data_IF_088241726631
#
_entry.id   IF_088241726631
#
_cell.length_a   1.000
_cell.length_b   1.000
_cell.length_c   1.000
_cell.angle_alpha   90.00
_cell.angle_beta   90.00
_cell.angle_gamma   90.00
#
_symmetry.space_group_name_H-M   'P 1'
#
loop_
_entity.id
_entity.type
_entity.pdbx_description
1 polymer ?
#
# COMPACT_ATOMS: atom_id res chain seq x y z
N UNK A 1 32.52 -38.75 5.84
CA UNK A 1 31.87 -37.48 4.55
C UNK A 1 30.42 -36.89 5.13
N UNK A 2 30.34 -35.69 5.80
CA UNK A 2 29.27 -34.80 6.78
C UNK A 2 29.03 -33.78 5.45
N UNK A 3 27.65 -34.34 4.87
CA UNK A 3 27.12 -33.24 3.99
C UNK A 3 26.14 -32.15 4.63
N UNK A 4 27.09 -31.33 5.03
CA UNK A 4 26.90 -30.17 5.84
C UNK A 4 26.44 -29.17 4.47
N UNK A 5 24.57 -29.38 4.30
CA UNK A 5 23.95 -28.54 3.40
C UNK A 5 24.21 -27.25 4.16
N UNK A 6 25.20 -26.10 2.96
CA UNK A 6 25.27 -24.95 3.09
C UNK A 6 23.89 -23.97 2.83
N UNK A 7 23.10 -23.37 3.73
CA UNK A 7 22.07 -22.69 4.33
C UNK A 7 22.97 -21.24 3.56
N UNK A 8 22.74 -21.04 2.04
CA UNK A 8 22.96 -19.74 1.77
C UNK A 8 22.38 -18.58 2.73
N UNK A 9 23.06 -18.17 3.82
CA UNK A 9 22.83 -16.88 4.60
C UNK A 9 22.89 -15.59 3.49
N UNK A 10 21.16 -15.34 3.19
CA UNK A 10 20.84 -14.33 2.59
C UNK A 10 21.48 -13.29 3.76
N UNK A 11 22.67 -12.84 2.57
CA UNK A 11 22.89 -11.65 3.06
C UNK A 11 22.30 -10.29 3.11
N UNK A 12 21.42 -9.92 4.11
CA UNK A 12 20.46 -8.63 4.38
C UNK A 12 21.37 -7.41 4.13
N UNK A 13 22.07 -7.35 3.19
CA UNK A 13 23.01 -6.07 3.41
C UNK A 13 22.22 -4.88 3.08
N UNK A 14 21.59 -4.31 3.40
CA UNK A 14 20.72 -3.20 3.79
C UNK A 14 18.73 -3.60 3.65
N UNK A 15 18.36 -3.40 5.31
CA UNK A 15 16.99 -3.18 5.43
C UNK A 15 16.70 -2.15 4.88
N UNK A 16 15.18 -2.19 4.06
CA UNK A 16 14.59 -1.04 3.89
C UNK A 16 14.26 0.45 4.77
N UNK A 17 14.46 1.38 4.63
CA UNK A 17 13.84 2.70 5.69
C UNK A 17 13.09 2.74 5.58
N UNK A 18 12.33 2.50 7.06
CA UNK A 18 10.18 2.76 6.88
C UNK A 18 10.07 3.80 7.79
N UNK A 19 9.32 4.53 6.42
CA UNK A 19 8.64 5.89 7.16
C UNK A 19 7.59 6.02 6.95
N UNK A 20 6.93 6.85 7.73
CA UNK A 20 5.60 6.80 8.10
C UNK A 20 5.42 8.47 8.10
N UNK A 21 4.17 8.54 7.18
CA UNK A 21 3.94 9.73 6.46
C UNK A 21 2.42 9.87 6.96
N UNK A 22 2.28 11.37 7.82
CA UNK A 22 0.99 11.52 8.39
C UNK A 22 0.51 12.54 7.26
N UNK A 23 -0.35 12.19 6.73
CA UNK A 23 -1.34 13.86 5.66
C UNK A 23 -2.37 14.03 5.59
N UNK A 24 -2.71 13.99 7.41
CA UNK A 24 -4.02 14.73 8.20
C UNK A 24 -4.95 16.05 7.45
N UNK A 25 -2.92 16.87 7.58
CA UNK A 25 -3.12 18.16 7.18
C UNK A 25 -3.80 18.69 6.28
N UNK A 26 -3.88 18.20 5.17
CA UNK A 26 -4.31 18.18 4.00
C UNK A 26 -6.37 18.14 4.09
N UNK A 27 -6.50 17.59 5.28
CA UNK A 27 -8.09 17.77 5.79
C UNK A 27 -8.56 16.80 4.80
N UNK A 28 -8.64 16.00 4.18
CA UNK A 28 -9.55 15.13 3.37
C UNK A 28 -10.85 15.01 4.14
N UNK A 29 -12.05 14.59 3.35
CA UNK A 29 -13.43 14.84 3.54
C UNK A 29 -13.23 13.48 4.44
N UNK A 30 -14.05 13.39 5.84
CA UNK A 30 -14.04 12.01 6.62
C UNK A 30 -15.64 11.46 7.01
N UNK A 31 -16.14 10.66 6.96
CA UNK A 31 -17.54 10.18 7.42
C UNK A 31 -17.05 9.20 8.58
N UNK A 32 -17.77 9.84 9.68
CA UNK A 32 -17.71 9.13 10.73
C UNK A 32 -18.42 7.63 10.97
N UNK A 33 -17.95 6.73 10.25
CA UNK A 33 -18.37 5.61 10.18
C UNK A 33 -17.39 4.46 10.99
N UNK A 34 -18.14 3.98 12.28
CA UNK A 34 -17.36 2.52 12.89
C UNK A 34 -18.00 1.47 12.02
N UNK A 35 -17.14 0.61 11.81
CA UNK A 35 -17.39 -0.78 10.89
C UNK A 35 -17.28 -1.92 12.41
N UNK A 36 -17.84 -2.48 12.49
CA UNK A 36 -18.13 -3.60 13.25
C UNK A 36 -17.37 -4.83 12.59
N UNK A 37 -15.92 -5.16 13.80
CA UNK A 37 -14.63 -6.10 13.18
C UNK A 37 -15.27 -7.15 13.54
N UNK A 38 -15.28 -8.27 13.35
CA UNK A 38 -15.48 -9.78 13.09
C UNK A 38 -15.30 -10.36 14.31
N UNK A 39 -14.25 -10.03 14.93
CA UNK A 39 -13.90 -9.87 16.48
C UNK A 39 -14.10 -8.01 17.49
N UNK A 40 -15.09 -8.32 18.19
CA UNK A 40 -15.83 -7.18 18.78
C UNK A 40 -14.10 -5.89 19.25
N UNK A 41 -14.06 -5.23 18.34
CA UNK A 41 -13.04 -4.02 18.63
C UNK A 41 -12.99 -3.01 17.37
N UNK A 42 -14.22 -2.30 18.32
CA UNK A 42 -14.31 -1.01 16.90
C UNK A 42 -13.13 -0.20 17.06
N UNK A 43 -12.70 -0.56 15.97
CA UNK A 43 -11.59 0.67 15.24
C UNK A 43 -12.69 1.76 15.03
N UNK A 44 -12.05 3.19 16.00
CA UNK A 44 -12.72 4.23 15.84
C UNK A 44 -12.60 5.33 14.50
N UNK A 45 -11.24 5.00 14.15
CA UNK A 45 -10.46 5.98 12.68
C UNK A 45 -11.97 5.85 11.78
N UNK A 46 -12.16 7.45 11.36
CA UNK A 46 -13.35 7.64 10.14
C UNK A 46 -12.77 7.30 8.77
N UNK A 47 -13.57 6.90 8.24
CA UNK A 47 -13.56 6.13 6.53
C UNK A 47 -13.57 7.76 5.93
N UNK A 48 -12.55 7.84 4.74
CA UNK A 48 -12.46 8.67 3.61
C UNK A 48 -14.19 8.98 3.26
N UNK A 49 -14.37 9.95 2.90
CA UNK A 49 -15.84 10.06 2.67
C UNK A 49 -15.75 9.84 1.04
N UNK A 50 -15.26 10.15 0.34
CA UNK A 50 -15.43 9.91 -1.39
C UNK A 50 -14.48 9.03 -1.60
N UNK A 51 -14.74 7.65 -0.89
CA UNK A 51 -14.29 6.47 -1.43
C UNK A 51 -15.24 6.03 -2.54
N UNK A 52 -15.23 5.27 -3.36
CA UNK A 52 -16.41 4.72 -4.62
C UNK A 52 -17.47 4.28 -3.64
N UNK A 53 -17.15 3.59 -2.36
CA UNK A 53 -18.03 3.09 -1.57
C UNK A 53 -18.85 4.00 -0.91
N UNK A 54 -18.88 5.13 -1.10
CA UNK A 54 -20.31 6.06 -0.57
C UNK A 54 -21.09 7.00 -1.70
N UNK A 55 -20.58 6.84 -2.91
CA UNK A 55 -20.70 7.60 -3.71
C UNK A 55 -20.11 9.02 -3.93
N UNK A 56 -19.77 9.71 -5.47
CA UNK A 56 -19.45 10.97 -5.53
C UNK A 56 -20.35 12.18 -5.61
N UNK A 57 -20.40 13.13 -5.07
CA UNK A 57 -21.35 13.95 -5.11
C UNK A 57 -20.37 15.17 -5.94
N UNK A 58 -20.92 15.13 -7.63
CA UNK A 58 -20.12 16.21 -8.19
C UNK A 58 -19.62 17.93 -7.27
N UNK A 59 -20.20 17.99 -6.38
CA UNK A 59 -20.02 19.07 -6.19
C UNK A 59 -18.49 18.97 -5.01
N UNK A 60 -18.70 18.04 -4.17
CA UNK A 60 -17.67 18.05 -3.02
C UNK A 60 -16.33 17.58 -4.13
N UNK A 61 -16.62 16.94 -5.02
CA UNK A 61 -15.54 15.86 -5.92
C UNK A 61 -14.51 16.85 -6.06
N UNK A 62 -14.85 18.28 -6.59
CA UNK A 62 -13.53 19.21 -7.03
C UNK A 62 -13.03 19.95 -6.00
N UNK A 63 -13.63 20.05 -4.75
CA UNK A 63 -12.34 20.29 -3.92
C UNK A 63 -11.76 19.24 -3.33
N UNK A 64 -12.41 18.21 -3.16
CA UNK A 64 -11.26 17.18 -3.06
C UNK A 64 -10.40 16.70 -3.85
N UNK A 65 -10.58 16.66 -5.63
CA UNK A 65 -9.52 16.69 -6.00
C UNK A 65 -8.31 17.53 -5.94
N UNK A 66 -8.70 18.86 -5.46
CA UNK A 66 -7.79 19.68 -5.38
C UNK A 66 -6.89 19.47 -4.34
N UNK A 67 -6.95 18.66 -3.30
CA UNK A 67 -6.60 18.33 -2.18
C UNK A 67 -5.86 17.23 -2.67
N UNK A 68 -5.91 16.00 -3.47
CA UNK A 68 -5.84 14.96 -3.90
C UNK A 68 -4.73 15.33 -4.58
N UNK A 69 -4.52 16.15 -5.55
CA UNK A 69 -3.65 16.80 -6.04
C UNK A 69 -2.71 17.09 -5.54
N UNK A 70 -2.78 17.88 -4.66
CA UNK A 70 -2.12 19.28 -2.96
C UNK A 70 -1.06 17.71 -2.80
N UNK A 71 -1.92 16.43 -2.06
CA UNK A 71 -1.12 15.17 -1.77
C UNK A 71 -0.32 15.05 -2.57
N UNK A 72 -0.35 14.38 -4.03
CA UNK A 72 -0.05 13.71 -5.40
C UNK A 72 1.82 14.78 -5.07
N UNK A 73 1.25 16.28 -5.16
CA UNK A 73 2.22 17.68 -5.34
C UNK A 73 3.57 17.24 -3.99
N UNK A 74 3.31 16.97 -3.40
CA UNK A 74 3.40 17.16 -1.87
C UNK A 74 4.80 15.30 -1.80
N UNK A 75 3.98 14.04 -2.42
CA UNK A 75 4.68 13.42 -1.71
C UNK A 75 6.04 13.31 -3.37
N UNK A 76 5.72 13.94 -4.31
CA UNK A 76 6.40 13.63 -5.29
C UNK A 76 7.64 14.83 -5.01
N UNK A 77 7.44 15.91 -4.30
CA UNK A 77 8.37 16.93 -3.76
C UNK A 77 9.59 16.36 -2.90
N UNK A 78 8.75 14.81 -2.07
CA UNK A 78 9.56 14.15 -1.17
C UNK A 78 10.33 13.38 -1.62
N UNK A 79 9.80 12.56 -3.02
CA UNK A 79 10.48 11.45 -3.69
C UNK A 79 11.90 11.72 -3.73
N UNK A 80 12.55 10.77 -3.61
CA UNK A 80 14.17 10.91 -3.85
C UNK A 80 14.24 9.62 -5.36
N UNK A 81 13.76 8.92 -5.40
CA UNK A 81 13.95 7.93 -6.49
C UNK A 81 13.10 8.34 -7.86
N UNK A 82 13.65 7.83 -8.78
CA UNK A 82 13.32 7.68 -10.38
C UNK A 82 11.63 6.85 -10.58
N UNK A 83 11.99 5.16 -9.51
CA UNK A 83 10.85 4.18 -9.92
C UNK A 83 10.10 4.43 -8.56
N UNK A 84 9.04 4.56 -8.75
CA UNK A 84 7.89 4.45 -7.57
C UNK A 84 6.81 3.64 -7.84
N UNK A 85 6.58 2.68 -6.62
CA UNK A 85 4.98 1.91 -7.02
C UNK A 85 4.44 2.48 -5.31
N UNK A 86 3.59 2.48 -5.79
CA UNK A 86 1.74 3.11 -5.18
C UNK A 86 1.26 2.11 -5.30
N UNK A 87 0.55 1.47 -3.85
CA UNK A 87 -0.04 0.49 -3.36
C UNK A 87 -1.15 1.26 -2.58
N UNK A 88 -2.41 0.86 -3.38
CA UNK A 88 -3.67 0.57 -2.74
C UNK A 88 -4.10 -0.25 -1.65
N UNK A 89 -4.73 -0.58 -0.52
CA UNK A 89 -5.02 -1.94 -0.08
C UNK A 89 -6.44 -2.25 0.04
N UNK A 90 -6.57 -2.98 -0.49
CA UNK A 90 -7.61 -4.20 -0.52
C UNK A 90 -8.66 -3.04 -1.45
N UNK A 91 -9.83 -2.82 -1.26
CA UNK A 91 -10.89 -1.69 -1.63
C UNK A 91 -10.57 -0.40 -2.14
N UNK A 92 -9.55 0.41 -1.03
CA UNK A 92 -8.93 1.32 -0.87
C UNK A 92 -7.98 2.01 -2.49
N UNK A 93 -8.52 1.67 -3.58
CA UNK A 93 -7.96 1.77 -4.66
C UNK A 93 -7.78 3.50 -4.99
N UNK A 94 -9.09 4.29 -5.39
CA UNK A 94 -9.48 5.03 -5.81
C UNK A 94 -8.45 6.19 -5.49
N UNK A 95 -9.00 6.44 -4.35
CA UNK A 95 -7.46 7.72 -4.14
C UNK A 95 -6.39 7.89 -3.86
N UNK A 96 -5.67 6.58 -3.50
CA UNK A 96 -4.68 6.35 -3.76
C UNK A 96 -3.67 6.47 -5.60
N UNK A 97 -4.64 5.91 -6.31
CA UNK A 97 -4.59 5.83 -7.69
C UNK A 97 -4.68 7.61 -8.18
N UNK A 98 -5.82 8.65 -7.98
CA UNK A 98 -5.38 9.93 -8.25
C UNK A 98 -4.20 10.66 -7.48
N UNK A 99 -4.17 9.75 -6.08
CA UNK A 99 -2.46 10.63 -5.57
C UNK A 99 -1.61 10.17 -6.34
N UNK A 100 -1.10 8.94 -6.99
CA UNK A 100 -0.26 8.28 -7.64
C UNK A 100 0.02 9.27 -9.20
N UNK A 101 -1.19 9.68 -9.67
CA UNK A 101 -1.25 9.98 -11.00
C UNK A 101 -0.74 11.90 -10.71
N UNK A 102 -1.05 12.34 -10.09
CA UNK A 102 -0.25 13.97 -9.40
C UNK A 102 1.40 13.45 -9.23
N UNK A 103 2.40 12.22 -8.62
CA UNK A 103 3.44 12.32 -8.45
C UNK A 103 4.50 12.32 -9.42
N UNK A 104 3.96 12.74 -10.64
CA UNK A 104 4.89 12.74 -11.91
C UNK A 104 5.18 11.25 -12.91
N UNK A 105 6.42 11.49 -13.30
CA UNK A 105 6.89 10.35 -13.92
C UNK A 105 7.31 8.99 -13.15
N UNK A 106 7.44 7.75 -13.66
CA UNK A 106 8.49 6.87 -13.14
C UNK A 106 7.57 6.21 -12.20
N UNK A 107 5.53 6.49 -11.52
CA UNK A 107 5.05 6.20 -10.85
C UNK A 107 4.20 4.87 -11.85
N UNK A 108 4.19 3.85 -10.96
CA UNK A 108 3.48 2.59 -11.02
C UNK A 108 2.33 2.75 -10.14
N UNK A 109 1.12 2.37 -10.23
CA UNK A 109 0.45 1.53 -9.60
C UNK A 109 -0.56 0.37 -9.28
N UNK A 110 -0.38 -0.79 -7.79
CA UNK A 110 -0.92 -1.51 -7.58
C UNK A 110 -1.97 -1.64 -6.82
N UNK A 111 -2.76 -2.36 -6.55
CA UNK A 111 -3.39 -2.91 -4.94
C UNK A 111 -3.34 -4.13 -4.91
N UNK A 112 -3.45 -4.09 -3.40
CA UNK A 112 -3.71 -5.50 -3.03
C UNK A 112 -5.43 -6.38 -3.30
N UNK A 113 -5.67 -7.11 -3.20
CA UNK A 113 -6.17 -8.78 -3.27
C UNK A 113 -6.78 -9.09 -2.28
N UNK A 114 -8.02 -10.08 -1.83
CA UNK A 114 -8.53 -10.94 -1.68
C UNK A 114 -8.47 -12.13 -2.26
N UNK A 115 -8.27 -11.63 -3.26
CA UNK A 115 -8.45 -12.82 -5.11
C UNK A 115 -7.29 -13.80 -5.13
N UNK A 116 -7.01 -14.77 -4.72
CA UNK A 116 -5.64 -16.00 -4.70
C UNK A 116 -5.60 -16.41 -5.57
N UNK A 117 -5.31 -15.35 -7.12
CA UNK A 117 -4.57 -15.59 -8.05
C UNK A 117 -3.39 -16.46 -8.18
N UNK A 118 -3.37 -17.81 -8.61
CA UNK A 118 -2.17 -18.72 -8.67
C UNK A 118 -1.23 -17.70 -9.20
N UNK A 119 0.10 -17.44 -9.13
CA UNK A 119 1.20 -17.19 -9.84
C UNK A 119 1.66 -17.82 -10.99
N UNK A 120 2.24 -18.10 -12.29
CA UNK A 120 2.63 -18.51 -12.82
C UNK A 120 3.51 -17.88 -13.87
N UNK A 121 4.88 -18.39 -13.92
CA UNK A 121 5.88 -17.54 -14.41
C UNK A 121 5.76 -18.40 -15.56
N UNK A 122 5.13 -18.22 -16.65
CA UNK A 122 4.40 -18.92 -18.09
C UNK A 122 4.55 -17.41 -19.11
N UNK A 123 4.92 -17.50 -20.41
CA UNK A 123 4.55 -16.82 -21.19
C UNK A 123 2.96 -16.38 -21.73
N UNK A 124 2.34 -15.39 -22.08
CA UNK A 124 1.31 -15.09 -22.00
C UNK A 124 0.05 -15.16 -20.83
N UNK A 125 1.07 -15.26 -19.76
CA UNK A 125 0.60 -15.34 -18.45
C UNK A 125 0.91 -14.04 -17.80
N UNK A 126 -0.66 -13.34 -17.29
CA UNK A 126 -0.52 -12.19 -16.56
C UNK A 126 0.05 -11.94 -14.92
N UNK A 127 0.12 -13.34 -14.34
CA UNK A 127 0.68 -13.15 -13.02
C UNK A 127 1.87 -13.87 -12.46
N UNK A 128 2.76 -13.67 -12.73
CA UNK A 128 4.09 -13.91 -12.96
C UNK A 128 5.05 -14.36 -11.28
N UNK A 129 4.48 -13.80 -10.59
CA UNK A 129 4.50 -13.66 -8.91
C UNK A 129 3.78 -13.19 -8.21
N UNK A 130 3.43 -13.75 -6.85
CA UNK A 130 2.30 -13.42 -5.72
C UNK A 130 3.33 -13.11 -4.62
N UNK A 131 2.88 -12.21 -3.71
CA UNK A 131 3.05 -11.92 -2.56
C UNK A 131 1.92 -12.12 -1.38
N UNK A 132 1.70 -13.30 -0.60
CA UNK A 132 0.49 -13.45 0.66
C UNK A 132 0.86 -13.00 1.32
N UNK A 133 -0.09 -12.06 2.23
CA UNK A 133 0.05 -11.77 4.30
C UNK A 133 -0.93 -11.88 4.27
N UNK A 134 -1.08 -11.26 5.75
CA UNK A 134 -2.27 -10.95 6.41
C UNK A 134 -2.55 -9.70 6.05
N UNK A 135 -3.58 -9.69 6.05
CA UNK A 135 -4.38 -8.08 5.88
C UNK A 135 -3.93 -7.29 7.40
N UNK A 136 -3.25 -6.10 7.15
CA UNK A 136 -3.18 -5.37 8.02
C UNK A 136 -4.77 -4.63 8.89
N UNK A 137 -5.63 -4.68 7.47
CA UNK A 137 -7.24 -3.92 8.58
C UNK A 137 -7.88 -5.59 9.29
N UNK A 138 -7.53 -6.69 8.65
CA UNK A 138 -8.52 -7.75 8.70
C UNK A 138 -7.61 -9.03 9.57
N UNK A 139 -6.86 -8.78 10.57
CA UNK A 139 -5.48 -10.05 10.66
C UNK A 139 -5.99 -11.09 10.13
N UNK A 140 -7.19 -11.81 10.46
CA UNK A 140 -7.58 -13.03 9.69
C UNK A 140 -7.99 -13.66 8.40
N UNK A 141 -7.68 -12.24 7.80
CA UNK A 141 -7.80 -12.29 6.29
C UNK A 141 -6.56 -12.28 5.37
N UNK A 142 -6.47 -13.63 4.62
CA UNK A 142 -5.27 -13.38 3.50
C UNK A 142 -5.31 -12.01 2.77
N UNK A 143 -4.58 -11.52 2.29
CA UNK A 143 -4.19 -10.53 1.05
C UNK A 143 -3.54 -10.56 0.39
N UNK A 144 -2.91 -10.32 -1.31
CA UNK A 144 -1.95 -10.74 -1.97
C UNK A 144 -1.99 -9.78 -2.89
N UNK A 145 -0.44 -9.44 -3.39
CA UNK A 145 0.12 -8.18 -4.41
C UNK A 145 0.52 -9.33 -5.30
N UNK A 146 0.42 -8.36 -6.38
CA UNK A 146 1.40 -9.18 -7.70
C UNK A 146 2.40 -8.69 -8.12
N UNK A 147 3.16 -9.44 -8.82
CA UNK A 147 4.35 -8.83 -10.25
C UNK A 147 5.03 -7.63 -9.60
N UNK A 148 5.67 -7.64 -8.16
CA UNK A 148 6.58 -6.72 -7.34
C UNK A 148 7.63 -7.26 -7.88
N UNK A 149 8.28 -6.91 -8.88
CA UNK A 149 10.03 -7.26 -9.42
C UNK A 149 11.07 -7.01 -7.94
N UNK A 150 11.75 -7.90 -8.21
CA UNK A 150 12.77 -7.47 -6.43
C UNK A 150 13.81 -6.88 -7.51
N UNK A 151 14.56 -6.20 -6.20
CA UNK A 151 16.10 -4.69 -7.00
C UNK A 151 15.42 -3.53 -7.93
N UNK A 152 13.72 -3.66 -8.28
CA UNK A 152 13.57 -2.41 -9.74
C UNK A 152 12.95 -1.64 -8.72
N UNK A 153 12.08 -1.21 -7.80
CA UNK A 153 11.44 0.15 -7.49
C UNK A 153 12.58 1.22 -6.45
N UNK A 154 12.59 1.87 -6.62
CA UNK A 154 13.72 2.53 -5.06
C UNK A 154 12.31 3.38 -4.35
N UNK A 155 11.78 3.10 -4.29
CA UNK A 155 10.41 4.04 -3.47
C UNK A 155 8.83 2.92 -3.94
N UNK A 156 8.72 2.35 -2.51
CA UNK A 156 7.17 2.22 -2.17
C UNK A 156 6.46 3.19 -1.38
N UNK A 157 5.40 3.25 -1.58
CA UNK A 157 4.40 4.26 -0.77
C UNK A 157 2.55 3.10 -0.51
N UNK A 158 2.72 2.97 0.76
CA UNK A 158 1.43 1.95 1.07
C UNK A 158 0.58 3.23 1.43
N UNK A 159 -1.01 2.87 0.80
CA UNK A 159 -1.83 3.79 1.50
C UNK A 159 -3.07 2.65 1.99
N UNK A 160 -3.39 3.16 2.96
CA UNK A 160 -4.49 2.69 4.16
C UNK A 160 -5.64 3.56 4.00
N UNK A 161 -6.83 2.91 3.85
CA UNK A 161 -8.01 3.89 4.26
C UNK A 161 -8.73 4.63 5.38
N UNK A 162 -7.62 3.54 6.75
CA UNK A 162 -7.89 4.03 8.12
C UNK A 162 -6.74 3.66 8.46
N UNK A 163 -6.57 4.30 9.63
CA UNK A 163 -5.27 3.77 10.28
C UNK A 163 -5.16 2.36 11.21
N UNK A 164 -3.48 1.68 10.85
CA UNK A 164 -3.57 0.62 11.13
C UNK A 164 -2.32 0.90 11.85
N UNK A 165 -2.32 -0.56 13.00
CA UNK A 165 -1.52 -0.33 14.14
C UNK A 165 -0.26 -1.27 13.74
N UNK A 166 0.82 -0.72 14.48
CA UNK A 166 2.33 -1.09 13.76
C UNK A 166 2.46 -2.62 13.89
N UNK A 167 1.52 -3.17 15.03
CA UNK A 167 1.80 -4.76 15.42
C UNK A 167 0.97 -5.25 13.79
N UNK A 168 -0.04 -4.88 12.88
CA UNK A 168 -1.20 -5.49 12.16
C UNK A 168 -0.27 -5.43 10.74
N UNK A 169 0.83 -4.27 10.71
CA UNK A 169 1.68 -4.72 9.60
C UNK A 169 2.93 -5.37 9.46
N UNK A 170 3.59 -5.83 10.56
CA UNK A 170 4.11 -6.57 10.43
C UNK A 170 4.36 -7.64 8.94
N UNK A 171 3.16 -8.20 9.33
CA UNK A 171 2.94 -9.37 8.33
C UNK A 171 2.87 -9.15 6.69
N UNK A 172 2.68 -8.06 6.52
CA UNK A 172 3.39 -7.35 5.11
C UNK A 172 4.37 -6.54 4.96
N UNK A 173 5.16 -5.84 6.09
CA UNK A 173 6.32 -4.96 5.67
C UNK A 173 8.02 -6.57 5.62
N UNK A 174 6.94 -7.35 6.30
CA UNK A 174 8.30 -8.98 5.86
C UNK A 174 8.50 -9.20 4.68
N UNK A 175 6.93 -9.82 4.15
CA UNK A 175 7.01 -9.73 2.92
C UNK A 175 7.30 -8.32 1.94
N UNK A 176 7.26 -7.71 2.08
CA UNK A 176 7.40 -6.58 1.36
C UNK A 176 8.85 -6.14 1.38
N UNK A 177 10.02 -6.44 2.51
CA UNK A 177 11.18 -6.29 2.63
C UNK A 177 11.89 -7.51 1.67
N UNK A 178 11.71 -8.34 1.31
CA UNK A 178 11.65 -9.21 0.03
C UNK A 178 12.72 -8.67 -1.36
N UNK A 179 11.48 -7.83 -1.50
CA UNK A 179 11.38 -7.01 -2.55
C UNK A 179 12.38 -6.27 -3.12
N UNK A 180 13.19 -5.91 -2.00
CA UNK A 180 14.45 -5.05 -1.90
C UNK A 180 14.01 -3.67 -2.27
N UNK A 181 13.27 -3.00 -2.09
CA UNK A 181 12.46 -1.55 -2.47
C UNK A 181 13.11 -0.82 -1.34
N UNK A 182 14.53 -0.10 -1.12
CA UNK A 182 14.80 0.51 -0.13
C UNK A 182 14.46 1.49 1.10
N UNK A 183 13.40 2.21 0.22
CA UNK A 183 12.33 2.93 1.10
C UNK A 183 10.70 2.62 1.56
N UNK A 184 10.45 2.38 2.08
CA UNK A 184 8.28 2.54 2.25
C UNK A 184 8.57 2.93 3.36
N UNK A 185 7.16 3.78 2.36
CA UNK A 185 6.30 4.79 3.26
C UNK A 185 5.06 4.31 3.51
N UNK A 186 5.04 4.66 4.60
CA UNK A 186 3.50 4.12 5.42
C UNK A 186 2.57 5.75 4.93
N UNK A 187 1.21 5.66 4.46
CA UNK A 187 0.91 6.89 3.92
C UNK A 187 -0.47 6.89 5.17
N UNK A 188 -0.52 7.96 5.97
CA UNK A 188 -1.88 8.13 6.65
C UNK A 188 -2.50 8.99 6.12
N UNK A 189 -3.69 9.44 5.47
CA UNK A 189 -4.42 10.29 5.24
C UNK A 189 -5.41 10.75 6.23
N UNK A 190 -5.68 9.67 7.05
CA UNK A 190 -6.63 10.05 8.34
C UNK A 190 -6.07 10.22 9.67
#
# INVERSE_FOLDING_TARGET
SNNSSIINKVDFKNEPEIISLSLKDFKLDTLNYSSTHSYEKNNPSPYLKSTGRFGVDSSLWNDEQKTIKKIGKHLKSMRKGKRALCLGTEEFIHIPMKIASYMGDGIKFHSTTRSPIYPLNKENYAINSGIEFKSPNEVDILNYVYNIPSNYYDELYIFFERNVDNKTLEPLLSKLKLTRIPRIHIVKLV
#
